data_IF_259029089187
#
_entry.id   IF_259029089187
#
_cell.length_a   1.000
_cell.length_b   1.000
_cell.length_c   1.000
_cell.angle_alpha   90.00
_cell.angle_beta   90.00
_cell.angle_gamma   90.00
#
_symmetry.space_group_name_H-M   'P 1'
#
loop_
_entity.id
_entity.type
_entity.pdbx_description
1 polymer ?
#
# COMPACT_ATOMS: atom_id res chain seq x y z
N UNK A 1 0.94 7.30 -1.79
CA UNK A 1 0.85 6.14 -3.09
C UNK A 1 2.11 6.58 -4.11
N UNK A 2 3.31 6.81 -3.28
CA UNK A 2 4.11 6.46 -4.05
C UNK A 2 4.78 5.29 -4.92
N UNK A 3 6.30 4.82 -5.44
CA UNK A 3 6.18 3.79 -6.41
C UNK A 3 5.28 2.58 -6.09
N UNK A 4 6.06 1.77 -4.82
CA UNK A 4 5.47 0.84 -4.34
C UNK A 4 4.09 0.55 -3.97
N UNK A 5 3.74 2.01 -2.91
CA UNK A 5 2.55 1.63 -2.21
C UNK A 5 1.42 2.25 -3.07
N UNK A 6 1.64 3.27 -4.15
CA UNK A 6 0.53 3.26 -5.32
C UNK A 6 -0.38 1.94 -5.44
N UNK A 7 0.60 0.30 -5.32
CA UNK A 7 -0.07 -0.87 -5.74
C UNK A 7 -0.99 -1.21 -4.35
N UNK A 8 -1.01 -0.48 -3.27
CA UNK A 8 -2.52 -0.82 -2.18
C UNK A 8 -3.73 -1.00 -2.85
N UNK A 9 -4.25 0.31 -3.35
CA UNK A 9 -5.63 0.42 -3.95
C UNK A 9 -6.09 -0.72 -4.96
N UNK A 10 -4.82 -1.04 -5.71
CA UNK A 10 -5.59 -2.06 -7.05
C UNK A 10 -5.55 -3.59 -6.14
N UNK A 11 -4.53 -3.84 -5.20
CA UNK A 11 -4.02 -4.68 -4.54
C UNK A 11 -5.39 -4.90 -3.60
N UNK A 12 -6.03 -3.73 -3.02
CA UNK A 12 -6.97 -4.26 -2.04
C UNK A 12 -8.46 -4.80 -3.13
N UNK A 13 -8.68 -3.43 -4.02
CA UNK A 13 -10.03 -4.10 -4.41
C UNK A 13 -9.68 -5.37 -5.50
N UNK A 14 -8.50 -6.05 -6.05
CA UNK A 14 -8.18 -7.76 -6.31
C UNK A 14 -8.88 -8.53 -5.56
N UNK A 15 -8.63 -7.72 -4.25
CA UNK A 15 -8.77 -8.83 -3.15
C UNK A 15 -9.92 -8.84 -2.30
N UNK A 16 -10.96 -7.88 -3.35
CA UNK A 16 -12.36 -8.10 -3.10
C UNK A 16 -12.59 -6.56 -2.20
N UNK A 17 -11.74 -5.94 -1.67
CA UNK A 17 -12.00 -4.66 -0.38
C UNK A 17 -12.26 -3.13 -1.12
N UNK A 18 -12.47 -2.62 -0.36
CA UNK A 18 -12.95 -1.34 -0.48
C UNK A 18 -11.56 -0.70 0.16
N UNK A 19 -11.01 0.20 -0.53
CA UNK A 19 -9.94 0.88 -0.17
C UNK A 19 -9.92 2.65 -0.08
N UNK A 20 -9.55 2.80 1.19
CA UNK A 20 -9.27 3.91 1.34
C UNK A 20 -8.07 4.38 1.93
N UNK A 21 -7.35 5.45 1.45
CA UNK A 21 -6.13 5.78 1.18
C UNK A 21 -5.97 7.53 1.47
N UNK A 22 -4.62 7.97 1.90
CA UNK A 22 -4.67 9.13 2.19
C UNK A 22 -2.88 9.29 1.07
N UNK A 23 -2.81 10.64 0.31
CA UNK A 23 -1.37 11.04 -0.15
C UNK A 23 -2.00 12.72 -0.20
N UNK A 24 -0.34 12.78 0.25
CA UNK A 24 -0.36 14.47 0.15
C UNK A 24 -0.29 15.06 -0.80
N UNK A 25 0.67 14.97 -1.96
CA UNK A 25 0.87 14.80 -3.65
C UNK A 25 0.48 14.74 -4.33
N UNK A 26 -0.77 15.61 -4.61
CA UNK A 26 -1.67 15.75 -5.87
C UNK A 26 -0.84 14.86 -7.29
N UNK A 27 0.31 15.24 -7.45
CA UNK A 27 0.59 14.45 -8.92
C UNK A 27 1.14 13.25 -8.53
N UNK A 28 1.35 12.68 -7.35
CA UNK A 28 1.09 10.85 -6.93
C UNK A 28 -0.23 10.48 -7.41
N UNK A 29 -1.57 10.96 -6.92
CA UNK A 29 -2.42 10.84 -7.09
C UNK A 29 -3.09 10.66 -8.46
N UNK A 30 -2.73 11.98 -9.66
CA UNK A 30 -2.89 11.79 -10.88
C UNK A 30 -2.58 10.67 -11.36
N UNK A 31 -0.90 10.58 -10.80
CA UNK A 31 -0.57 9.50 -11.79
C UNK A 31 -0.95 7.93 -11.32
N UNK A 32 -1.47 7.56 -10.13
CA UNK A 32 -2.13 6.58 -10.08
C UNK A 32 -3.70 6.25 -10.88
N UNK A 33 -4.63 6.98 -10.71
CA UNK A 33 -6.07 7.08 -11.78
C UNK A 33 -5.28 7.12 -12.86
N UNK A 34 -4.04 7.79 -13.98
CA UNK A 34 -3.85 7.30 -15.01
C UNK A 34 -3.22 5.79 -15.43
N UNK A 35 -3.24 5.51 -14.56
CA UNK A 35 -1.76 4.56 -14.43
C UNK A 35 -3.27 3.36 -14.27
N UNK A 36 -4.28 3.66 -13.63
CA UNK A 36 -5.58 2.05 -13.26
C UNK A 36 -5.49 1.85 -12.13
N UNK A 37 -4.37 2.53 -11.32
CA UNK A 37 -4.26 1.65 -9.86
C UNK A 37 -4.87 2.60 -9.04
N UNK A 38 -5.93 3.44 -9.13
CA UNK A 38 -6.78 4.41 -8.17
C UNK A 38 -7.54 4.59 -8.79
N UNK A 39 -9.02 4.39 -8.29
CA UNK A 39 -10.42 5.09 -8.41
C UNK A 39 -11.00 6.35 -8.53
N UNK A 40 -10.70 6.56 -7.36
CA UNK A 40 -11.43 7.59 -7.34
C UNK A 40 -10.30 9.17 -6.14
N UNK A 41 -10.78 10.11 -6.18
CA UNK A 41 -10.23 11.01 -5.34
C UNK A 41 -10.97 11.88 -4.47
N UNK A 42 -10.97 12.41 -3.27
CA UNK A 42 -11.80 13.09 -2.60
C UNK A 42 -11.08 14.14 -2.03
N UNK A 43 -11.06 15.31 -1.88
CA UNK A 43 -10.38 16.53 -0.74
C UNK A 43 -10.79 16.81 0.66
N UNK A 44 -12.21 16.28 0.76
CA UNK A 44 -12.97 16.66 2.09
C UNK A 44 -13.07 15.17 2.88
N UNK A 45 -12.32 15.29 3.51
CA UNK A 45 -11.76 14.03 4.56
C UNK A 45 -12.90 13.28 5.19
N UNK A 46 -14.69 14.22 5.60
CA UNK A 46 -15.33 13.15 6.16
C UNK A 46 -16.08 12.90 4.78
N UNK A 47 -16.24 13.56 3.54
CA UNK A 47 -17.09 12.98 2.31
C UNK A 47 -16.18 11.76 2.11
N UNK A 48 -14.49 11.42 2.35
CA UNK A 48 -13.70 10.49 1.71
C UNK A 48 -14.40 9.45 2.78
N UNK A 49 -14.15 9.79 3.82
CA UNK A 49 -14.55 8.73 5.04
C UNK A 49 -15.96 7.88 4.32
N UNK A 50 -17.13 8.69 4.40
CA UNK A 50 -18.36 8.34 4.58
C UNK A 50 -19.02 7.49 2.89
N UNK A 51 -17.97 8.14 1.87
CA UNK A 51 -17.98 7.07 0.76
C UNK A 51 -17.36 5.67 0.62
N UNK A 52 -16.12 5.55 1.58
CA UNK A 52 -15.78 4.61 1.93
C UNK A 52 -16.22 3.37 2.43
N UNK A 53 -17.06 3.70 3.80
CA UNK A 53 -17.91 3.03 4.19
C UNK A 53 -19.57 2.71 3.23
N UNK A 54 -19.75 3.95 2.90
CA UNK A 54 -20.70 3.84 2.10
C UNK A 54 -20.51 2.48 0.67
N UNK A 55 -19.36 2.11 0.08
CA UNK A 55 -18.56 1.36 -0.57
C UNK A 55 -18.95 -0.05 0.08
N UNK A 56 -17.82 -0.30 1.49
CA UNK A 56 -18.22 -1.10 1.85
C UNK A 56 -19.58 -1.71 2.06
N UNK A 57 -20.46 -1.20 2.59
CA UNK A 57 -21.80 -1.77 3.22
C UNK A 57 -22.44 -2.38 1.76
N UNK A 58 -22.26 -1.12 0.28
CA UNK A 58 -22.91 -1.67 -0.91
C UNK A 58 -21.97 -2.99 -1.31
N UNK A 59 -20.94 -3.63 -0.45
CA UNK A 59 -19.83 -4.39 -0.81
C UNK A 59 -19.08 -4.39 -2.59
N UNK A 60 -18.81 -2.96 -2.62
CA UNK A 60 -18.32 -2.22 -3.88
C UNK A 60 -16.61 -2.77 -3.57
N UNK A 61 -16.00 -3.58 -4.36
CA UNK A 61 -14.22 -3.34 -4.58
C UNK A 61 -13.67 -1.86 -5.10
N UNK A 62 -14.12 -1.00 -4.70
CA UNK A 62 -13.43 0.38 -5.10
C UNK A 62 -12.35 1.15 -4.10
N UNK A 63 -11.75 1.82 -5.02
CA UNK A 63 -10.57 2.67 -4.11
C UNK A 63 -10.66 3.92 -4.52
N UNK A 64 -10.27 4.63 -3.18
CA UNK A 64 -10.24 6.13 -2.80
C UNK A 64 -9.36 6.55 -1.95
N UNK A 65 -8.87 7.81 -2.69
CA UNK A 65 -7.84 8.20 -2.01
C UNK A 65 -8.48 9.83 -1.28
N UNK A 66 -8.22 9.69 0.18
CA UNK A 66 -7.90 11.59 0.10
C UNK A 66 -6.88 12.02 0.19
N UNK A 67 -6.65 13.38 -0.43
CA UNK A 67 -5.86 14.57 -0.32
C UNK A 67 -5.89 15.28 0.03
N UNK A 68 -4.75 14.50 1.28
CA UNK A 68 -4.13 14.87 2.27
C UNK A 68 -3.45 13.98 3.17
N UNK A 69 -3.00 14.66 4.56
CA UNK A 69 -2.31 13.92 5.09
C UNK A 69 -2.58 12.41 5.97
N UNK A 70 -2.31 11.38 5.95
CA UNK A 70 -2.29 10.03 6.34
C UNK A 70 -2.62 10.34 8.30
N UNK A 71 -1.81 11.12 9.02
CA UNK A 71 -2.40 11.05 10.22
C UNK A 71 -3.34 12.06 10.77
N UNK A 72 -3.91 12.88 9.94
CA UNK A 72 -4.87 13.24 10.02
C UNK A 72 -6.64 12.61 9.84
N UNK A 73 -6.23 11.79 8.75
CA UNK A 73 -7.34 10.46 8.25
C UNK A 73 -7.52 9.79 8.98
N UNK A 74 -6.51 9.47 10.57
CA UNK A 74 -6.60 8.42 10.76
C UNK A 74 -6.95 8.90 12.32
N UNK A 75 -6.93 9.85 12.73
CA UNK A 75 -7.38 10.61 13.19
C UNK A 75 -8.94 10.60 13.57
N UNK A 76 -9.61 11.18 11.97
CA UNK A 76 -10.63 11.70 12.00
C UNK A 76 -11.63 10.30 12.16
N UNK A 77 -10.95 9.29 11.36
CA UNK A 77 -11.65 8.02 11.65
C UNK A 77 -12.15 7.55 13.08
N UNK A 78 -11.15 7.67 13.68
CA UNK A 78 -11.17 7.58 15.04
C UNK A 78 -12.26 8.68 16.03
N UNK A 79 -12.21 10.19 15.57
CA UNK A 79 -12.92 11.29 16.06
C UNK A 79 -14.39 10.75 15.90
N UNK A 80 -14.84 9.95 14.39
CA UNK A 80 -16.20 9.33 14.08
C UNK A 80 -16.57 8.35 14.73
N UNK A 81 -15.53 7.58 15.41
CA UNK A 81 -15.86 6.38 15.29
C UNK A 81 -15.92 4.76 14.35
N UNK A 82 -15.16 5.30 13.19
CA UNK A 82 -15.06 4.91 11.92
C UNK A 82 -14.34 3.75 11.79
N UNK A 83 -14.20 2.49 12.39
CA UNK A 83 -13.13 1.30 12.04
C UNK A 83 -13.00 0.67 11.27
N UNK A 84 -12.04 0.98 10.50
CA UNK A 84 -11.43 -0.13 9.33
C UNK A 84 -11.44 -1.57 9.56
N UNK A 85 -11.61 -2.67 8.92
CA UNK A 85 -11.73 -3.93 9.15
C UNK A 85 -9.77 -3.95 9.12
N UNK A 86 -8.84 -3.55 7.96
CA UNK A 86 -7.49 -3.72 7.88
C UNK A 86 -7.26 -2.29 7.61
N UNK A 87 -5.63 -2.00 8.62
CA UNK A 87 -5.14 -0.70 8.97
C UNK A 87 -3.56 -0.98 8.56
N UNK A 88 -3.33 -0.46 7.81
CA UNK A 88 -1.60 -0.15 7.45
C UNK A 88 -1.29 1.11 7.05
N UNK A 89 0.29 0.49 6.85
CA UNK A 89 0.80 2.23 6.47
C UNK A 89 1.69 1.80 5.20
N UNK A 90 1.94 2.42 4.37
CA UNK A 90 2.98 2.70 3.27
C UNK A 90 3.81 4.07 2.89
N UNK A 91 3.66 4.57 3.65
CA UNK A 91 4.29 6.09 3.71
C UNK A 91 5.70 5.63 3.64
N UNK A 92 6.63 6.90 3.42
CA UNK A 92 7.97 6.77 2.84
C UNK A 92 8.77 6.87 4.20
N UNK A 93 7.95 6.49 5.66
CA UNK A 93 8.68 6.86 7.11
C UNK A 93 10.24 6.24 7.03
N UNK A 94 10.50 5.37 6.40
CA UNK A 94 12.51 5.23 6.78
C UNK A 94 13.15 6.69 6.54
N UNK A 95 12.32 7.73 5.77
CA UNK A 95 13.38 8.81 5.61
C UNK A 95 12.77 10.06 5.85
N UNK A 96 12.71 10.26 7.66
CA UNK A 96 11.75 11.25 8.12
C UNK A 96 12.43 12.91 7.67
N UNK A 97 13.08 12.37 6.58
CA UNK A 97 13.37 14.05 5.64
C UNK A 97 12.76 14.34 4.56
N UNK A 98 12.83 13.28 3.77
CA UNK A 98 11.94 13.35 2.23
C UNK A 98 11.25 12.28 2.05
N UNK A 99 10.78 11.99 2.84
CA UNK A 99 9.54 10.38 2.93
C UNK A 99 8.54 11.30 3.99
N UNK A 100 8.33 11.44 4.32
CA UNK A 100 7.09 11.43 5.41
C UNK A 100 6.71 13.25 6.34
N UNK A 101 6.09 13.78 5.15
CA UNK A 101 4.83 14.94 5.60
C UNK A 101 4.21 15.19 7.03
N UNK A 102 4.91 16.33 7.52
CA UNK A 102 4.38 16.53 8.98
C UNK A 102 2.77 16.77 8.77
N UNK A 103 2.10 16.32 9.70
CA UNK A 103 0.68 17.50 9.23
C UNK A 103 0.46 18.58 10.39
N UNK A 104 -0.54 19.30 9.97
CA UNK A 104 -0.94 20.75 11.14
C UNK A 104 -0.30 21.57 10.08
N UNK A 105 0.48 21.41 8.66
CA UNK A 105 0.64 22.91 7.96
C UNK A 105 0.59 22.02 6.19
N UNK A 106 0.29 22.79 5.26
CA UNK A 106 -0.15 22.41 4.00
C UNK A 106 1.40 21.94 3.30
N UNK A 107 1.15 21.16 2.61
CA UNK A 107 2.08 20.51 1.46
C UNK A 107 3.20 21.59 1.04
N UNK A 108 2.95 22.27 0.54
CA UNK A 108 3.55 23.28 0.29
C UNK A 108 4.51 24.26 1.62
N UNK A 109 3.72 23.99 2.33
CA UNK A 109 4.69 24.68 3.60
C UNK A 109 5.48 23.98 4.03
N UNK A 110 5.16 23.04 4.28
CA UNK A 110 6.45 21.86 4.46
C UNK A 110 7.35 21.40 3.65
N UNK A 111 7.13 21.81 2.51
CA UNK A 111 8.58 21.71 1.60
C UNK A 111 9.46 22.75 1.86
N UNK A 112 8.95 23.82 1.81
CA UNK A 112 9.85 25.31 2.18
C UNK A 112 10.12 25.45 3.41
N UNK A 113 9.33 24.54 4.13
CA UNK A 113 10.15 23.88 5.82
C UNK A 113 11.34 22.60 5.63
N UNK A 114 11.32 22.22 5.03
CA UNK A 114 11.99 20.71 4.94
C UNK A 114 13.28 21.55 4.00
N UNK A 115 13.22 22.65 3.16
CA UNK A 115 14.82 23.24 3.32
C UNK A 115 14.95 24.48 3.86
N UNK A 116 14.08 25.16 4.00
CA UNK A 116 14.92 25.92 5.34
C UNK A 116 15.22 25.64 6.93
N UNK A 117 14.73 24.57 7.26
CA UNK A 117 14.85 24.20 8.38
C UNK A 117 15.20 22.38 8.66
N UNK A 118 15.38 21.71 7.58
CA UNK A 118 15.56 20.43 7.91
C UNK A 118 15.77 19.48 9.41
N UNK A 119 16.13 20.24 10.59
CA UNK A 119 15.96 19.55 11.46
C UNK A 119 14.63 19.98 12.29
N UNK A 120 14.05 21.02 12.02
CA UNK A 120 12.58 21.28 12.33
C UNK A 120 11.86 20.53 11.56
N UNK A 121 11.71 20.16 10.45
CA UNK A 121 10.80 19.25 9.56
C UNK A 121 11.04 17.97 9.96
N UNK A 122 12.25 17.29 10.15
CA UNK A 122 12.49 15.81 10.84
C UNK A 122 11.76 16.01 12.24
N UNK A 123 11.76 17.05 13.25
CA UNK A 123 11.22 16.62 14.57
C UNK A 123 9.80 16.17 14.25
N UNK A 124 9.19 17.25 13.46
CA UNK A 124 8.02 17.59 13.38
C UNK A 124 7.32 16.33 12.37
N UNK A 125 8.10 15.82 11.29
CA UNK A 125 7.76 14.05 10.80
C UNK A 125 7.83 13.11 11.82
N UNK A 126 8.59 13.05 12.77
CA UNK A 126 8.54 12.17 13.48
C UNK A 126 7.42 12.20 14.29
N UNK A 127 7.19 13.43 15.14
CA UNK A 127 6.01 14.06 15.82
C UNK A 127 4.98 12.99 14.90
N UNK A 128 4.63 13.53 14.04
CA UNK A 128 3.55 13.31 13.24
C UNK A 128 3.10 11.53 12.87
N UNK A 129 4.14 10.81 13.03
CA UNK A 129 4.33 9.58 12.63
C UNK A 129 3.89 8.96 14.46
N UNK A 130 4.47 9.78 15.33
CA UNK A 130 3.80 9.28 16.69
C UNK A 130 2.42 9.17 16.40
N UNK A 131 1.80 10.25 15.66
CA UNK A 131 -0.09 10.28 16.07
C UNK A 131 -0.29 9.39 15.28
N UNK A 132 0.23 9.26 13.92
CA UNK A 132 -0.21 8.24 13.07
C UNK A 132 -0.30 7.05 13.84
N UNK A 133 0.75 6.22 14.45
CA UNK A 133 1.13 4.40 15.24
C UNK A 133 0.30 4.83 16.28
N UNK A 134 -0.02 6.09 16.71
CA UNK A 134 -1.20 6.01 18.35
C UNK A 134 -2.88 5.59 17.42
N UNK A 135 -2.77 6.47 16.51
CA UNK A 135 -4.19 6.14 15.81
C UNK A 135 -4.44 4.57 15.49
N UNK A 136 -3.15 4.27 14.73
CA UNK A 136 -3.22 2.46 14.53
C UNK A 136 -3.51 1.65 15.82
N UNK A 137 -2.43 2.12 16.73
CA UNK A 137 -3.01 1.29 17.72
C UNK A 137 -4.45 1.66 19.02
N UNK A 138 -4.85 2.65 18.83
CA UNK A 138 -6.16 2.44 19.03
C UNK A 138 -7.02 2.11 18.07
N UNK A 139 -7.26 2.04 16.89
CA UNK A 139 -8.25 1.33 15.59
C UNK A 139 -7.55 -0.30 15.95
N UNK A 140 -6.88 -0.77 16.44
CA UNK A 140 -6.70 -2.16 17.11
C UNK A 140 -6.92 -2.85 17.88
N UNK A 141 -7.12 -1.66 18.96
CA UNK A 141 -7.79 -1.84 20.12
C UNK A 141 -9.18 -1.96 20.16
N UNK A 142 -9.65 -1.48 19.18
CA UNK A 142 -10.88 -1.37 18.60
C UNK A 142 -11.68 -2.38 17.71
N UNK A 143 -10.72 -3.41 17.49
CA UNK A 143 -10.94 -4.56 16.62
C UNK A 143 -10.40 -4.56 14.90
N UNK A 144 -9.50 -3.72 14.80
CA UNK A 144 -8.84 -3.59 13.26
C UNK A 144 -8.36 -4.46 12.81
N UNK A 145 -8.02 -5.24 12.60
CA UNK A 145 -6.79 -5.89 12.23
C UNK A 145 -5.40 -4.90 11.35
N UNK A 146 -4.20 -4.82 12.23
CA UNK A 146 -3.45 -3.76 12.44
C UNK A 146 -2.22 -4.56 11.63
N UNK A 147 -1.43 -3.84 10.76
CA UNK A 147 -0.05 -4.97 10.85
C UNK A 147 1.09 -3.23 9.98
N UNK A 148 2.21 -3.75 10.44
CA UNK A 148 3.14 -2.85 9.51
C UNK A 148 3.86 -2.98 8.01
N UNK A 149 3.98 -2.69 7.07
CA UNK A 149 4.01 -3.05 6.09
C UNK A 149 5.40 -2.81 5.79
N UNK A 150 6.64 -2.41 6.67
CA UNK A 150 7.46 -2.83 5.88
C UNK A 150 8.51 -1.04 5.64
N UNK A 151 7.66 -0.18 6.19
CA UNK A 151 8.43 1.14 6.12
C UNK A 151 8.91 1.76 7.37
N UNK A 152 9.18 1.04 8.39
CA UNK A 152 9.72 1.58 9.48
C UNK A 152 8.80 2.50 10.76
N UNK A 153 7.87 2.39 10.26
CA UNK A 153 6.77 3.66 10.81
C UNK A 153 6.75 3.28 12.58
N UNK A 154 6.54 2.36 12.80
CA UNK A 154 6.78 1.98 14.22
C UNK A 154 8.02 2.02 15.31
N UNK A 155 9.13 1.79 14.31
CA UNK A 155 10.35 2.65 15.19
C UNK A 155 10.71 4.31 15.13
N UNK A 156 10.06 4.50 14.11
CA UNK A 156 9.88 6.60 13.97
C UNK A 156 8.93 6.94 15.32
N UNK A 157 7.93 5.76 15.47
CA UNK A 157 6.99 6.32 16.67
C UNK A 157 7.37 5.82 17.88
N UNK A 158 8.41 5.25 18.25
CA UNK A 158 8.92 4.59 19.26
C UNK A 158 10.00 5.79 19.07
N UNK A 159 10.52 6.57 18.57
CA UNK A 159 11.18 7.74 18.40
C UNK A 159 10.52 9.20 19.18
N UNK A 160 9.18 9.20 18.75
CA UNK A 160 8.61 9.96 18.98
C UNK A 160 7.80 9.91 20.55
N UNK A 161 7.87 8.66 21.46
CA UNK A 161 7.42 8.66 22.46
C UNK A 161 6.70 7.46 23.21
N UNK A 162 5.58 7.01 22.08
CA UNK A 162 5.06 5.99 22.10
C UNK A 162 5.53 4.21 21.87
N UNK A 163 5.68 4.17 23.47
CA UNK A 163 6.14 3.20 24.11
C UNK A 163 6.09 1.56 23.38
N UNK A 164 4.54 1.75 22.89
CA UNK A 164 4.27 0.46 22.92
C UNK A 164 3.80 0.32 21.05
N UNK A 165 4.33 0.74 20.12
CA UNK A 165 4.49 1.29 18.91
C UNK A 165 4.93 -0.19 18.65
N UNK A 166 5.36 -1.60 19.06
CA UNK A 166 5.61 -2.47 18.44
C UNK A 166 4.00 -3.45 18.53
N UNK A 167 3.09 -3.33 19.34
CA UNK A 167 2.16 -4.19 19.61
C UNK A 167 1.27 -4.53 18.65
N UNK A 168 1.93 -3.98 17.19
CA UNK A 168 1.23 -4.87 15.79
C UNK A 168 2.75 -5.16 15.38
N UNK A 169 2.19 -6.58 14.73
CA UNK A 169 3.45 -7.07 13.83
C UNK A 169 4.11 -6.33 12.64
N UNK A 170 4.64 -7.02 11.92
CA UNK A 170 4.71 -6.65 10.40
C UNK A 170 4.46 -7.54 9.41
N UNK A 171 4.03 -7.30 8.24
CA UNK A 171 3.51 -8.10 7.26
C UNK A 171 4.12 -9.23 7.04
N UNK A 172 5.66 -9.77 7.46
CA UNK A 172 6.17 -10.62 7.38
C UNK A 172 6.01 -11.82 8.12
N UNK A 173 6.23 -11.33 9.26
CA UNK A 173 5.91 -12.37 10.36
C UNK A 173 4.41 -12.57 10.33
N UNK A 174 3.59 -11.75 10.08
CA UNK A 174 2.24 -12.49 10.48
C UNK A 174 2.16 -13.10 8.80
N UNK A 175 1.80 -12.93 7.73
CA UNK A 175 1.15 -13.65 6.49
C UNK A 175 2.17 -14.37 5.65
N UNK A 176 3.80 -13.63 5.18
CA UNK A 176 4.53 -13.96 4.32
C UNK A 176 5.69 -14.59 4.71
N UNK A 177 5.99 -15.01 6.08
CA UNK A 177 7.03 -16.02 6.27
C UNK A 177 6.43 -17.51 5.75
N UNK A 178 5.12 -18.17 5.97
CA UNK A 178 4.91 -18.98 5.77
C UNK A 178 5.52 -19.65 3.95
N UNK A 179 5.08 -18.78 3.22
CA UNK A 179 6.05 -18.31 1.74
C UNK A 179 6.86 -18.51 1.63
N UNK A 180 7.62 -17.47 2.50
CA UNK A 180 9.09 -17.88 2.54
C UNK A 180 10.24 -19.39 2.57
N UNK A 181 9.15 -19.74 3.70
CA UNK A 181 9.91 -21.16 3.82
C UNK A 181 9.47 -22.21 2.84
N UNK A 182 8.41 -21.78 1.93
CA UNK A 182 8.52 -22.67 0.89
C UNK A 182 9.41 -22.38 -0.39
N UNK A 183 10.38 -21.30 0.10
CA UNK A 183 10.98 -20.28 -1.35
C UNK A 183 10.24 -19.77 -2.18
N UNK A 184 8.92 -18.94 -1.63
CA UNK A 184 8.02 -18.16 -2.39
C UNK A 184 8.63 -16.97 -2.09
N UNK A 185 7.83 -16.29 -3.27
CA UNK A 185 8.85 -14.74 -3.61
C UNK A 185 8.21 -14.22 -4.68
N UNK A 186 8.75 -12.85 -4.56
CA UNK A 186 8.36 -11.88 -5.54
C UNK A 186 9.14 -12.33 -7.05
N UNK A 187 9.24 -13.02 -7.31
CA UNK A 187 9.59 -13.94 -8.81
C UNK A 187 9.17 -12.86 -9.81
N UNK A 188 9.40 -12.98 -11.13
CA UNK A 188 9.59 -11.79 -12.03
C UNK A 188 10.03 -11.89 -13.58
N UNK A 189 9.95 -11.54 -14.31
CA UNK A 189 10.54 -12.06 -15.83
C UNK A 189 9.83 -10.66 -16.48
N UNK A 190 10.87 -10.12 -17.41
CA UNK A 190 10.38 -8.97 -18.73
C UNK A 190 10.95 -9.47 -20.02
N UNK A 191 10.13 -9.04 -20.66
CA UNK A 191 10.01 -9.13 -22.53
C UNK A 191 10.71 -7.96 -23.05
N UNK A 192 12.18 -8.45 -23.49
CA UNK A 192 13.29 -7.70 -23.96
C UNK A 192 12.87 -7.37 -25.35
N UNK A 193 11.72 -8.00 -25.88
CA UNK A 193 10.85 -7.13 -27.04
C UNK A 193 10.19 -5.93 -27.39
N UNK A 194 9.81 -5.60 -25.80
CA UNK A 194 8.85 -4.72 -25.80
C UNK A 194 7.36 -4.92 -26.13
N UNK A 195 7.38 -6.58 -26.72
CA UNK A 195 5.76 -6.13 -27.15
C UNK A 195 4.98 -7.61 -25.99
N UNK A 196 3.86 -6.86 -25.77
CA UNK A 196 2.86 -7.28 -24.79
C UNK A 196 2.15 -8.37 -24.99
N UNK A 197 2.78 -9.35 -25.97
CA UNK A 197 1.97 -10.35 -25.92
C UNK A 197 3.41 -11.54 -26.15
N UNK A 198 4.20 -11.51 -25.82
CA UNK A 198 5.42 -12.32 -24.85
C UNK A 198 5.43 -12.57 -23.44
N UNK A 199 4.30 -11.72 -22.59
CA UNK A 199 3.52 -12.03 -21.75
C UNK A 199 2.72 -12.82 -21.14
N UNK A 200 1.52 -12.72 -22.58
CA UNK A 200 0.20 -13.70 -22.63
C UNK A 200 0.90 -15.40 -22.76
N UNK A 201 1.84 -15.30 -23.39
CA UNK A 201 2.78 -16.53 -23.93
C UNK A 201 3.20 -17.23 -22.72
N UNK A 202 3.95 -16.41 -22.27
CA UNK A 202 4.65 -17.20 -20.96
C UNK A 202 3.58 -17.24 -19.51
N UNK A 203 2.44 -16.03 -19.84
CA UNK A 203 1.47 -16.37 -18.77
C UNK A 203 0.96 -17.97 -18.63
N UNK A 204 0.93 -17.94 -20.23
CA UNK A 204 -0.03 -19.29 -20.57
C UNK A 204 0.64 -20.66 -20.17
N UNK A 205 2.22 -20.14 -20.63
CA UNK A 205 3.25 -21.58 -20.60
C UNK A 205 3.31 -21.70 -19.27
N UNK A 206 3.02 -20.59 -18.24
CA UNK A 206 2.89 -20.61 -16.56
C UNK A 206 2.21 -21.92 -16.00
N UNK A 207 0.50 -21.45 -16.47
CA UNK A 207 -0.68 -22.47 -16.69
C UNK A 207 -0.17 -23.90 -16.62
N UNK A 208 0.30 -23.95 -18.03
CA UNK A 208 0.63 -25.55 -18.55
C UNK A 208 1.60 -26.15 -17.39
N UNK A 209 2.24 -25.81 -17.31
CA UNK A 209 3.32 -26.19 -16.03
C UNK A 209 3.24 -26.27 -14.85
N UNK A 210 1.68 -25.52 -14.33
CA UNK A 210 1.65 -25.58 -12.44
C UNK A 210 0.05 -26.16 -12.97
N UNK A 211 -0.56 -26.83 -13.82
CA UNK A 211 -2.25 -26.93 -14.21
C UNK A 211 -2.86 -27.33 -12.91
N UNK A 212 -2.38 -27.83 -11.70
CA UNK A 212 -2.78 -27.80 -10.34
C UNK A 212 -3.41 -26.88 -9.43
N UNK A 213 -2.36 -25.69 -10.00
CA UNK A 213 -2.38 -24.53 -9.13
C UNK A 213 -3.41 -23.59 -9.46
N UNK A 214 -4.19 -23.45 -8.92
CA UNK A 214 -5.89 -22.91 -9.10
C UNK A 214 -5.59 -21.35 -8.85
N UNK A 215 -4.84 -21.22 -7.47
CA UNK A 215 -3.96 -20.24 -7.23
C UNK A 215 -3.54 -19.23 -8.04
N UNK A 216 -2.36 -19.56 -8.66
CA UNK A 216 -1.97 -19.19 -9.53
C UNK A 216 -2.47 -18.87 -11.18
N UNK A 217 -3.13 -19.41 -11.46
CA UNK A 217 -4.15 -19.27 -12.72
C UNK A 217 -4.97 -18.42 -11.98
N UNK A 218 -5.57 -18.24 -11.28
CA UNK A 218 -6.65 -17.08 -11.03
C UNK A 218 -5.55 -15.29 -11.19
N UNK A 219 -4.59 -16.00 -10.05
CA UNK A 219 -3.51 -14.41 -10.36
C UNK A 219 -3.38 -14.46 -11.64
N UNK A 220 -3.13 -14.98 -12.28
CA UNK A 220 -2.29 -14.39 -13.91
C UNK A 220 -3.29 -13.82 -14.75
N UNK A 221 -5.04 -14.35 -14.76
CA UNK A 221 -5.53 -14.08 -14.78
C UNK A 221 -6.32 -12.38 -14.40
N UNK A 222 -5.79 -12.16 -13.72
CA UNK A 222 -6.58 -11.01 -12.49
C UNK A 222 -5.32 -10.12 -13.05
N UNK A 223 -3.96 -10.30 -13.03
CA UNK A 223 -2.99 -9.39 -13.55
C UNK A 223 -3.22 -9.39 -15.09
N UNK A 224 -3.66 -10.10 -16.14
CA UNK A 224 -3.88 -9.56 -17.37
C UNK A 224 -4.74 -8.59 -17.40
N UNK A 225 -6.34 -8.84 -16.88
CA UNK A 225 -7.13 -7.78 -16.78
C UNK A 225 -6.91 -6.70 -15.90
N UNK A 226 -6.40 -6.52 -14.77
CA UNK A 226 -6.34 -5.91 -13.90
C UNK A 226 -4.86 -4.69 -13.92
N UNK A 227 -4.03 -5.19 -14.29
CA UNK A 227 -2.42 -4.97 -14.28
C UNK A 227 -2.04 -4.09 -15.73
N UNK A 228 -2.03 -2.97 -15.22
CA UNK A 228 -1.52 -1.84 -16.41
C UNK A 228 0.02 -2.49 -17.26
N UNK A 229 0.11 -2.25 -18.06
CA UNK A 229 2.11 -2.59 -18.63
C UNK A 229 3.18 -0.86 -18.17
N UNK A 230 3.90 -1.19 -17.57
CA UNK A 230 4.83 0.31 -17.42
C UNK A 230 6.09 -0.05 -17.73
N UNK A 231 6.45 0.24 -19.26
CA UNK A 231 7.77 0.25 -19.96
C UNK A 231 7.38 -1.04 -20.51
N UNK A 232 9.18 -1.90 -20.31
CA UNK A 232 8.45 -3.24 -20.70
C UNK A 232 7.95 -3.70 -20.37
N UNK A 233 6.90 -4.95 -20.96
CA UNK A 233 5.98 -5.35 -20.44
C UNK A 233 6.69 -6.94 -19.64
N UNK A 234 6.28 -6.54 -18.32
CA UNK A 234 6.64 -7.78 -17.21
C UNK A 234 4.99 -8.20 -16.53
N UNK A 235 6.24 -9.19 -15.96
CA UNK A 235 5.05 -10.49 -15.08
C UNK A 235 6.07 -10.33 -13.61
N UNK A 236 5.05 -10.53 -12.97
CA UNK A 236 5.09 -10.80 -10.78
C UNK A 236 4.25 -11.93 -10.98
N UNK A 237 5.19 -13.02 -10.57
CA UNK A 237 4.24 -14.09 -10.16
C UNK A 237 5.44 -14.94 -8.97
N UNK A 238 4.11 -15.18 -7.99
CA UNK A 238 4.55 -15.76 -6.91
C UNK A 238 5.13 -17.62 -7.12
N UNK A 239 6.66 -17.29 -6.90
CA UNK A 239 6.97 -18.83 -7.12
C UNK A 239 8.27 -19.73 -6.22
N UNK A 240 7.68 -20.34 -5.83
CA UNK A 240 8.49 -21.29 -4.90
C UNK A 240 9.94 -22.02 -5.50
N UNK A 241 10.45 -22.41 -4.38
CA UNK A 241 11.92 -23.89 -5.01
C UNK A 241 11.00 -24.79 -5.70
N UNK A 242 11.70 -25.18 -6.81
CA UNK A 242 11.33 -26.14 -7.80
C UNK A 242 10.75 -25.31 -8.93
N UNK A 243 10.03 -24.32 -8.84
CA UNK A 243 8.65 -24.18 -9.49
C UNK A 243 9.78 -22.72 -10.02
N UNK A 244 10.55 -21.77 -9.67
CA UNK A 244 10.94 -21.43 -10.49
C UNK A 244 12.09 -21.86 -11.42
N UNK A 245 12.88 -22.76 -11.13
CA UNK A 245 13.67 -23.30 -12.21
C UNK A 245 13.13 -23.87 -13.23
N UNK A 246 12.03 -24.38 -13.39
CA UNK A 246 11.01 -25.03 -14.20
C UNK A 246 10.41 -23.96 -15.06
N UNK A 247 9.93 -22.79 -14.63
CA UNK A 247 9.37 -22.06 -15.37
C UNK A 247 10.71 -20.63 -15.98
N UNK A 248 11.55 -21.61 -15.75
CA UNK A 248 13.45 -20.63 -16.43
C UNK A 248 13.67 -21.42 -17.16
N UNK A 249 13.44 -22.44 -17.56
CA UNK A 249 14.14 -23.12 -18.96
C UNK A 249 12.95 -23.36 -19.68
#
# INVERSE_FOLDING_TARGET
MGGMSGAQPLAATMAGATYLGAEVDASRITKRIKQGFLDEVVEDIDEAIDKAFKYRDEKKSLSLCYHGNAADLYRRLLERNMIPNIVTDQTSAHDELNGYVPNQMTFEKALKLRERDPKRYRKEAIRTMGEHVSSMLEMQKNGAEVFDYGNNIRAQALRAGVKNAFDFEGFVTRYIRPLFCEGRGPFRWVALSGDPEDIKVTDEAIKELFPENTKLHRWLDMAEKRIPLQGLPSRICWLGYGERERAGV
#
